data_IF_421888849278
#
_entry.id   IF_421888849278
#
_cell.length_a   1.000
_cell.length_b   1.000
_cell.length_c   1.000
_cell.angle_alpha   90.00
_cell.angle_beta   90.00
_cell.angle_gamma   90.00
#
_symmetry.space_group_name_H-M   'P 1'
#
loop_
_entity.id
_entity.type
_entity.pdbx_description
1 polymer ?
#
# COMPACT_ATOMS: atom_id res chain seq x y z
N UNK A 1 22.98 11.66 18.06
CA UNK A 1 22.42 11.90 16.48
C UNK A 1 23.41 11.01 16.02
N UNK A 2 24.65 11.66 15.56
CA UNK A 2 25.48 10.28 14.41
C UNK A 2 25.27 9.10 14.95
N UNK A 3 26.14 9.17 16.61
CA UNK A 3 25.64 7.73 17.13
C UNK A 3 24.81 7.27 17.35
N UNK A 4 23.59 7.61 17.01
CA UNK A 4 22.23 6.76 16.85
C UNK A 4 22.18 6.31 15.76
N UNK A 5 22.29 7.32 14.51
CA UNK A 5 21.96 6.97 13.06
C UNK A 5 23.21 6.01 12.91
N UNK A 6 24.43 5.72 13.19
CA UNK A 6 25.25 4.57 12.83
C UNK A 6 24.97 3.35 13.88
N UNK A 7 24.40 3.81 15.02
CA UNK A 7 23.55 2.39 15.59
C UNK A 7 22.55 1.20 14.98
N UNK A 8 21.82 2.22 14.33
CA UNK A 8 20.67 1.98 13.26
C UNK A 8 20.95 1.17 12.26
N UNK A 9 21.76 2.38 11.68
CA UNK A 9 22.27 1.41 10.55
C UNK A 9 22.98 -0.03 10.40
N UNK A 10 23.56 0.25 11.55
CA UNK A 10 24.18 -1.31 11.86
C UNK A 10 23.17 -2.31 12.48
N UNK A 11 22.91 -2.19 13.21
CA UNK A 11 21.41 -3.24 13.50
C UNK A 11 20.46 -3.27 12.24
N UNK A 12 20.16 -2.22 11.25
CA UNK A 12 19.13 -2.89 10.42
C UNK A 12 20.43 -3.59 9.40
N UNK A 13 21.60 -3.64 9.11
CA UNK A 13 22.82 -4.31 8.45
C UNK A 13 22.41 -5.94 9.06
N UNK A 14 22.16 -6.32 10.10
CA UNK A 14 22.24 -7.17 10.65
C UNK A 14 20.92 -8.02 10.62
N UNK A 15 20.10 -7.06 10.88
CA UNK A 15 18.35 -7.69 10.66
C UNK A 15 18.54 -8.10 8.91
N UNK A 16 18.58 -6.99 8.02
CA UNK A 16 18.52 -7.72 6.49
C UNK A 16 20.15 -8.89 6.61
N UNK A 17 21.06 -9.27 7.50
CA UNK A 17 21.90 -10.47 6.94
C UNK A 17 20.98 -11.65 7.34
N UNK A 18 20.24 -11.51 8.49
CA UNK A 18 18.91 -12.56 9.20
C UNK A 18 17.86 -12.91 8.20
N UNK A 19 17.42 -11.76 7.81
CA UNK A 19 16.24 -12.03 6.75
C UNK A 19 16.64 -12.67 5.59
N UNK A 20 17.99 -12.05 5.17
CA UNK A 20 18.42 -12.96 3.70
C UNK A 20 18.31 -14.78 3.76
N UNK A 21 19.07 -14.35 5.44
CA UNK A 21 19.28 -16.16 5.74
C UNK A 21 18.24 -17.28 6.20
N UNK A 22 16.87 -16.55 6.82
CA UNK A 22 15.71 -16.59 6.82
C UNK A 22 15.39 -16.98 5.34
N UNK A 23 14.80 -15.99 4.72
CA UNK A 23 13.81 -16.38 3.82
C UNK A 23 14.71 -17.50 2.60
N UNK A 24 16.09 -17.18 2.56
CA UNK A 24 16.57 -18.28 1.59
C UNK A 24 16.67 -17.25 -0.23
N UNK A 25 17.15 -18.11 -0.67
CA UNK A 25 17.33 -17.85 -2.74
C UNK A 25 16.13 -17.01 -2.71
N UNK A 26 16.02 -15.99 -3.63
CA UNK A 26 14.81 -15.41 -4.39
C UNK A 26 14.80 -14.87 -5.72
N UNK A 27 14.15 -16.11 -6.37
CA UNK A 27 13.88 -16.27 -7.96
C UNK A 27 12.48 -15.64 -8.22
N UNK A 28 12.30 -14.65 -7.71
CA UNK A 28 10.94 -14.12 -8.83
C UNK A 28 11.15 -13.63 -10.09
N UNK A 29 10.96 -13.94 -11.19
CA UNK A 29 11.19 -13.88 -12.70
C UNK A 29 10.64 -12.10 -12.35
N UNK A 30 12.30 -11.43 -13.25
CA UNK A 30 11.59 -9.66 -13.79
C UNK A 30 12.22 -9.11 -12.17
N UNK A 31 12.79 -10.18 -11.37
CA UNK A 31 12.95 -8.63 -10.27
C UNK A 31 14.16 -9.01 -9.90
N UNK A 32 15.21 -8.19 -9.24
CA UNK A 32 16.44 -8.78 -8.56
C UNK A 32 16.77 -9.72 -7.24
N UNK A 33 17.28 -10.17 -7.51
CA UNK A 33 17.59 -11.75 -6.46
C UNK A 33 17.91 -11.29 -5.31
N UNK A 34 18.93 -10.29 -5.31
CA UNK A 34 19.47 -9.33 -4.14
C UNK A 34 18.22 -8.29 -3.72
N UNK A 35 18.00 -8.47 -2.46
CA UNK A 35 16.86 -7.80 -2.05
C UNK A 35 17.33 -6.80 -0.35
N UNK A 36 16.89 -5.62 -0.29
CA UNK A 36 17.42 -5.01 0.78
C UNK A 36 16.26 -4.80 2.40
N UNK A 37 16.38 -4.53 2.73
CA UNK A 37 15.89 -4.17 4.19
C UNK A 37 14.74 -3.57 4.28
N UNK A 38 13.29 -4.15 4.13
CA UNK A 38 11.73 -2.87 4.08
C UNK A 38 12.09 -1.98 5.15
N UNK A 39 12.31 -2.59 6.14
CA UNK A 39 12.20 -1.60 7.35
C UNK A 39 12.83 -0.57 6.85
N UNK A 40 12.74 0.94 7.23
CA UNK A 40 13.60 2.07 7.14
C UNK A 40 13.82 2.79 8.54
N UNK A 41 13.71 2.15 9.37
CA UNK A 41 13.88 2.63 10.85
C UNK A 41 14.05 1.40 11.99
N UNK A 42 14.47 1.33 12.65
CA UNK A 42 14.12 0.84 14.20
C UNK A 42 14.21 1.52 15.23
N UNK A 43 14.14 2.91 14.79
CA UNK A 43 13.98 3.79 16.34
C UNK A 43 12.21 4.00 16.22
N UNK A 44 11.72 3.99 17.40
CA UNK A 44 10.28 4.63 17.80
C UNK A 44 9.94 5.87 17.28
N UNK A 45 10.96 7.16 17.15
CA UNK A 45 10.60 7.91 16.73
C UNK A 45 10.12 8.78 15.39
N UNK A 46 10.95 7.89 14.63
CA UNK A 46 11.28 7.52 12.93
C UNK A 46 10.09 7.26 12.43
N UNK A 47 10.14 7.94 11.48
CA UNK A 47 9.56 7.48 10.01
C UNK A 47 9.61 6.27 9.54
N UNK A 48 8.86 4.88 9.41
CA UNK A 48 9.70 3.60 8.89
C UNK A 48 9.87 2.65 9.75
N UNK A 49 9.21 3.14 10.81
CA UNK A 49 9.37 2.41 12.24
C UNK A 49 8.36 1.48 12.54
N UNK A 50 8.59 -0.50 12.93
CA UNK A 50 6.93 -1.18 12.52
C UNK A 50 6.65 -1.48 11.72
N UNK A 51 7.73 -1.18 10.18
CA UNK A 51 6.97 -1.73 9.17
C UNK A 51 7.50 -3.41 9.26
N UNK A 52 6.87 -3.81 8.61
CA UNK A 52 7.07 -5.55 7.70
C UNK A 52 8.46 -6.15 7.88
N UNK A 53 8.68 -6.52 8.72
CA UNK A 53 10.32 -7.56 8.53
C UNK A 53 10.16 -8.20 7.22
N UNK A 54 10.65 -8.05 6.58
CA UNK A 54 11.20 -8.23 4.94
C UNK A 54 12.04 -7.67 4.58
N UNK A 55 12.44 -8.23 3.12
CA UNK A 55 13.70 -7.80 2.17
C UNK A 55 12.68 -7.04 0.70
N UNK A 56 12.88 -6.16 0.29
CA UNK A 56 12.30 -5.64 -0.80
C UNK A 56 13.01 -5.93 -1.84
N UNK A 57 13.21 -6.90 -3.17
CA UNK A 57 13.65 -6.80 -4.09
C UNK A 57 12.82 -5.68 -5.50
N UNK A 58 14.06 -4.64 -5.70
CA UNK A 58 13.33 -3.71 -7.24
C UNK A 58 13.49 -2.42 -6.11
N UNK A 59 13.14 -1.28 -6.86
CA UNK A 59 13.16 -0.11 -6.36
C UNK A 59 11.92 0.73 -6.01
N UNK A 60 12.15 1.73 -5.24
CA UNK A 60 11.38 2.48 -5.08
C UNK A 60 10.28 3.04 -6.11
N UNK A 61 10.85 3.88 -6.91
CA UNK A 61 9.98 4.20 -8.06
C UNK A 61 9.37 3.59 -8.47
N UNK A 62 9.34 1.93 -8.92
CA UNK A 62 9.14 1.29 -9.38
C UNK A 62 8.82 -0.45 -9.23
N UNK A 63 8.75 -1.13 -9.87
CA UNK A 63 8.58 -2.28 -9.19
C UNK A 63 8.82 -2.85 -8.51
N UNK A 64 8.79 -3.22 -7.60
CA UNK A 64 9.21 -4.09 -6.15
C UNK A 64 8.66 -5.22 -5.78
N UNK A 65 9.19 -6.29 -4.98
CA UNK A 65 8.86 -6.87 -4.10
C UNK A 65 8.88 -7.16 -3.04
N UNK A 66 8.30 -6.52 -1.75
CA UNK A 66 8.36 -7.17 0.05
C UNK A 66 8.47 -8.60 -0.39
N UNK A 67 9.60 -9.34 0.36
CA UNK A 67 9.51 -10.94 0.54
C UNK A 67 9.40 -10.47 2.27
N UNK A 68 8.33 -11.88 2.93
CA UNK A 68 8.47 -12.48 4.41
C UNK A 68 8.05 -13.53 4.32
N UNK A 69 8.31 -13.77 5.88
CA UNK A 69 7.65 -15.63 6.10
C UNK A 69 6.07 -15.28 6.53
N UNK A 70 5.65 -16.28 6.40
CA UNK A 70 4.14 -16.01 7.17
C UNK A 70 4.32 -15.88 8.83
N UNK A 71 5.05 -16.54 9.65
CA UNK A 71 5.28 -16.32 10.97
C UNK A 71 6.13 -14.97 11.25
N UNK A 72 6.24 -14.18 10.80
CA UNK A 72 6.89 -12.46 10.73
C UNK A 72 5.64 -11.99 10.53
N UNK A 73 5.17 -12.01 9.40
CA UNK A 73 3.72 -11.45 8.92
C UNK A 73 2.69 -11.32 10.37
N UNK A 74 2.23 -12.45 10.81
CA UNK A 74 1.59 -13.10 11.87
C UNK A 74 2.19 -12.50 13.30
N UNK A 75 3.16 -12.58 13.46
CA UNK A 75 4.09 -11.73 14.66
C UNK A 75 3.51 -10.38 14.41
N UNK A 76 4.05 -9.81 13.24
CA UNK A 76 3.68 -8.22 13.13
C UNK A 76 2.08 -7.87 13.10
N UNK A 77 1.29 -8.31 12.31
CA UNK A 77 -0.23 -8.40 12.68
C UNK A 77 -0.45 -8.28 14.10
N UNK A 78 -0.57 -9.14 14.97
CA UNK A 78 -0.04 -9.39 16.42
C UNK A 78 0.40 -7.90 17.14
N UNK A 79 1.72 -7.35 16.73
CA UNK A 79 2.08 -6.02 17.19
C UNK A 79 0.82 -4.96 16.63
N UNK A 80 0.59 -5.04 15.88
CA UNK A 80 -0.29 -4.00 14.67
C UNK A 80 -1.81 -4.08 15.70
N UNK A 81 -2.01 -5.48 16.11
CA UNK A 81 -3.16 -5.59 16.70
C UNK A 81 -3.45 -5.14 18.18
N UNK A 82 -1.95 -4.65 18.53
CA UNK A 82 -2.10 -4.41 19.89
C UNK A 82 -1.58 -2.65 20.09
N UNK A 83 -1.90 -1.56 18.61
CA UNK A 83 -1.96 -0.18 18.78
C UNK A 83 -3.04 0.07 19.32
N UNK A 84 -2.86 1.55 19.65
CA UNK A 84 -4.11 2.41 20.56
C UNK A 84 -4.58 3.15 19.15
N UNK A 85 -3.77 3.55 18.82
CA UNK A 85 -4.46 4.33 17.29
C UNK A 85 -5.54 3.34 16.63
N UNK A 86 -6.79 4.01 16.57
CA UNK A 86 -7.62 3.05 15.54
C UNK A 86 -6.98 3.05 14.25
N UNK A 87 -6.58 3.76 13.52
CA UNK A 87 -6.32 4.00 12.62
C UNK A 87 -5.32 3.21 11.96
N UNK A 88 -4.34 3.06 12.64
CA UNK A 88 -3.49 2.23 12.38
C UNK A 88 -3.75 0.60 13.43
N UNK A 89 -4.58 0.58 13.73
CA UNK A 89 -4.86 -0.61 14.14
C UNK A 89 -5.14 -1.89 13.29
N UNK A 90 -4.34 -2.94 13.40
CA UNK A 90 -4.67 -3.86 11.91
C UNK A 90 -5.21 -5.00 13.15
N UNK A 91 -6.39 -6.22 11.97
CA UNK A 91 -6.72 -7.29 12.57
C UNK A 91 -5.55 -8.30 12.33
N UNK A 92 -5.73 -9.25 13.66
CA UNK A 92 -4.81 -10.12 13.26
C UNK A 92 -4.87 -11.68 12.27
N UNK A 93 -5.49 -11.37 11.43
CA UNK A 93 -6.36 -12.36 10.46
C UNK A 93 -5.80 -12.21 9.49
N UNK A 94 -4.90 -12.87 8.62
CA UNK A 94 -4.28 -12.33 7.23
C UNK A 94 -5.51 -11.55 6.01
N UNK A 95 -6.53 -12.43 6.34
CA UNK A 95 -7.51 -12.05 5.08
C UNK A 95 -8.70 -11.00 5.26
N UNK A 96 -8.22 -10.47 6.59
CA UNK A 96 -8.67 -9.38 7.08
C UNK A 96 -7.85 -7.96 7.20
N UNK A 97 -6.41 -8.25 7.32
CA UNK A 97 -5.84 -7.27 6.97
C UNK A 97 -5.49 -7.03 5.93
N UNK A 98 -5.18 -7.94 4.71
CA UNK A 98 -5.06 -7.61 3.34
C UNK A 98 -6.21 -7.37 2.48
N UNK A 99 -7.19 -7.19 3.14
CA UNK A 99 -8.51 -5.66 2.74
C UNK A 99 -8.24 -4.66 2.94
N UNK A 100 -7.37 -3.86 3.77
CA UNK A 100 -7.40 -2.81 4.61
C UNK A 100 -6.07 -2.40 3.77
N UNK A 101 -6.73 -0.76 3.40
CA UNK A 101 -5.42 0.25 3.10
C UNK A 101 -4.42 0.63 3.73
N UNK A 102 -4.36 0.49 5.37
CA UNK A 102 -3.91 0.59 6.12
C UNK A 102 -2.25 -0.34 6.54
N UNK A 103 -2.70 -1.59 6.13
CA UNK A 103 -2.28 -2.44 6.13
C UNK A 103 -0.83 -2.55 5.12
N UNK A 104 -1.33 -2.23 3.81
CA UNK A 104 -0.39 -2.12 2.39
C UNK A 104 0.49 -0.62 3.04
N UNK A 105 0.18 0.28 3.58
CA UNK A 105 0.83 1.69 3.97
C UNK A 105 1.41 0.96 4.94
N UNK A 106 0.88 0.60 6.13
CA UNK A 106 2.24 0.25 7.50
C UNK A 106 3.74 -1.00 7.01
N UNK A 107 2.97 -2.03 6.10
CA UNK A 107 4.14 -2.94 5.72
C UNK A 107 4.95 -2.47 4.53
N UNK A 108 4.51 -1.54 3.52
CA UNK A 108 5.40 -1.57 2.67
C UNK A 108 5.81 0.18 2.03
N UNK A 109 4.84 1.31 2.83
CA UNK A 109 4.78 2.33 2.42
C UNK A 109 4.77 3.28 3.95
N UNK A 110 5.61 4.12 3.94
CA UNK A 110 6.00 5.16 4.85
C UNK A 110 5.90 6.22 4.73
N UNK A 111 5.64 6.61 3.51
CA UNK A 111 6.07 7.84 3.29
C UNK A 111 5.16 8.95 2.84
N UNK A 112 3.73 7.86 2.19
CA UNK A 112 2.61 8.09 1.59
C UNK A 112 1.69 6.74 2.19
N UNK A 113 0.12 6.98 2.31
CA UNK A 113 -0.70 6.43 2.66
C UNK A 113 -1.02 5.26 1.01
N UNK A 114 -1.47 4.09 1.18
CA UNK A 114 -1.68 3.67 0.27
C UNK A 114 -3.58 3.87 0.26
N UNK A 115 -3.97 4.28 -0.93
CA UNK A 115 -5.24 4.20 -1.09
C UNK A 115 -5.91 3.12 -2.08
N UNK A 116 -6.94 2.48 -1.57
CA UNK A 116 -7.41 1.34 -2.52
C UNK A 116 -8.40 2.37 -3.80
N UNK A 117 -8.48 1.76 -4.53
CA UNK A 117 -9.79 2.02 -5.53
C UNK A 117 -10.50 0.91 -6.03
N UNK A 118 -9.85 -0.44 -6.32
CA UNK A 118 -10.36 -1.34 -6.23
C UNK A 118 -10.02 -2.67 -6.26
N UNK A 119 -10.95 -4.08 -6.31
CA UNK A 119 -9.74 -5.27 -5.39
C UNK A 119 -10.03 -6.08 -6.75
N UNK A 120 -9.43 -6.68 -7.69
CA UNK A 120 -8.98 -7.50 -8.91
C UNK A 120 -9.59 -8.61 -8.28
N UNK A 121 -10.24 -9.26 -9.17
CA UNK A 121 -10.69 -10.99 -9.04
C UNK A 121 -9.36 -11.72 -9.67
N UNK A 122 -8.35 -12.23 -9.25
CA UNK A 122 -7.33 -12.95 -9.54
C UNK A 122 -8.02 -14.18 -9.42
N UNK A 123 -7.06 -15.22 -10.32
CA UNK A 123 -7.46 -16.56 -10.29
C UNK A 123 -6.12 -16.75 -9.63
N UNK A 124 -6.12 -17.57 -8.14
CA UNK A 124 -5.31 -18.02 -7.16
C UNK A 124 -4.59 -19.30 -8.15
N UNK A 125 -3.22 -18.55 -8.16
CA UNK A 125 -1.83 -19.40 -8.80
C UNK A 125 -1.85 -20.88 -7.76
N UNK A 126 -1.50 -21.81 -8.95
CA UNK A 126 -1.44 -23.52 -7.86
C UNK A 126 -0.44 -23.77 -7.36
N UNK A 127 -0.95 -24.49 -6.21
CA UNK A 127 -0.02 -24.42 -5.02
C UNK A 127 0.06 -22.90 -3.63
N UNK A 128 -0.43 -21.93 -4.30
CA UNK A 128 -0.95 -20.65 -3.49
C UNK A 128 -2.00 -21.01 -2.75
N UNK A 129 -1.73 -20.40 -1.13
CA UNK A 129 -2.98 -20.34 -0.37
C UNK A 129 -4.05 -19.48 -0.65
N UNK A 130 -3.30 -18.03 -1.04
CA UNK A 130 -4.27 -16.93 -0.97
C UNK A 130 -3.61 -15.83 -2.30
N UNK A 131 -4.02 -15.38 -2.81
CA UNK A 131 -3.59 -14.12 -3.82
C UNK A 131 -4.73 -13.15 -3.89
N UNK A 132 -4.47 -11.55 -3.14
CA UNK A 132 -5.36 -10.67 -3.13
C UNK A 132 -4.43 -9.71 -3.91
N UNK A 133 -5.45 -9.00 -4.99
CA UNK A 133 -4.65 -7.69 -5.65
C UNK A 133 -5.90 -6.78 -5.99
N UNK A 134 -4.89 -5.67 -5.69
CA UNK A 134 -5.74 -4.10 -5.36
C UNK A 134 -5.20 -3.47 -6.51
N UNK A 135 -5.95 -2.35 -6.67
CA UNK A 135 -5.39 -1.40 -7.78
C UNK A 135 -5.46 -0.20 -6.56
N UNK A 136 -4.49 0.74 -6.65
CA UNK A 136 -4.37 1.75 -5.58
C UNK A 136 -3.68 2.84 -5.88
N UNK A 137 -3.36 4.04 -5.33
CA UNK A 137 -2.05 5.16 -5.27
C UNK A 137 -1.66 5.34 -3.40
N UNK A 138 -0.45 5.59 -3.91
CA UNK A 138 0.16 6.24 -2.89
C UNK A 138 -0.36 7.66 -2.71
N UNK A 139 -0.24 7.93 -1.78
CA UNK A 139 -0.80 9.87 -1.38
C UNK A 139 -0.20 10.21 0.08
N UNK A 140 0.02 11.52 0.03
CA UNK A 140 -0.07 12.29 1.55
C UNK A 140 -1.08 12.61 1.79
N UNK A 141 -1.77 13.90 0.51
CA UNK A 141 -2.62 14.50 0.57
C UNK A 141 -3.81 13.51 0.03
N UNK A 142 -5.27 14.64 0.26
CA UNK A 142 -5.85 14.02 -0.19
C UNK A 142 -6.69 14.48 -2.08
N UNK A 143 -7.18 13.56 -2.62
CA UNK A 143 -7.68 14.33 -3.41
C UNK A 143 -7.39 12.79 -4.94
N UNK A 144 -7.81 13.05 -6.00
CA UNK A 144 -8.02 12.88 -7.20
C UNK A 144 -6.29 11.96 -7.50
N UNK A 145 -6.39 10.60 -7.92
CA UNK A 145 -4.77 9.91 -7.85
C UNK A 145 -5.00 8.90 -9.12
N UNK A 146 -4.24 9.48 -9.76
CA UNK A 146 -4.26 8.96 -11.22
C UNK A 146 -3.07 8.04 -11.37
N UNK A 147 -2.02 8.08 -10.33
CA UNK A 147 -0.57 7.24 -10.34
C UNK A 147 -0.87 6.59 -9.75
N UNK A 148 -1.25 5.57 -10.18
CA UNK A 148 -2.37 3.86 -9.05
C UNK A 148 -1.12 3.00 -9.89
N UNK A 149 -1.30 2.29 -8.58
CA UNK A 149 0.10 0.99 -8.65
C UNK A 149 -1.12 -0.22 -8.23
N UNK A 150 -0.59 -1.56 -9.01
CA UNK A 150 -1.06 -3.01 -9.08
C UNK A 150 -0.20 -3.43 -7.92
N UNK A 151 -0.99 -3.38 -6.59
CA UNK A 151 -0.32 -4.35 -5.18
C UNK A 151 -1.36 -5.49 -5.52
N UNK A 152 0.05 -6.82 -5.50
CA UNK A 152 -0.33 -8.37 -5.26
C UNK A 152 -0.09 -8.57 -3.93
N UNK A 153 -0.77 -9.34 -3.11
CA UNK A 153 -0.20 -9.84 -2.23
C UNK A 153 -0.10 -11.64 -2.57
N UNK A 154 0.72 -12.22 -2.62
CA UNK A 154 0.33 -13.75 -2.65
C UNK A 154 0.86 -14.70 -1.41
N UNK A 155 0.42 -15.58 -0.74
CA UNK A 155 0.70 -16.27 0.23
C UNK A 155 1.01 -17.83 -0.55
N UNK A 156 1.99 -18.09 0.24
CA UNK A 156 2.27 -19.75 -0.63
C UNK A 156 3.13 -20.67 0.53
N UNK A 157 2.55 -21.14 1.08
CA UNK A 157 2.99 -22.06 2.54
C UNK A 157 3.73 -20.90 3.38
N UNK A 158 5.16 -21.38 3.70
CA UNK A 158 5.45 -20.35 4.48
C UNK A 158 5.85 -18.79 4.39
N UNK A 159 5.91 -18.75 2.16
CA UNK A 159 6.25 -17.74 1.79
C UNK A 159 4.78 -16.72 2.12
N UNK A 160 5.54 -14.91 1.98
CA UNK A 160 4.02 -14.42 1.93
C UNK A 160 4.87 -13.33 1.29
N UNK A 161 4.72 -12.42 -0.34
CA UNK A 161 5.11 -11.31 -1.32
C UNK A 161 4.40 -10.44 -1.05
N UNK A 162 4.21 -9.19 -1.42
CA UNK A 162 3.63 -7.91 -1.78
C UNK A 162 4.72 -7.24 -2.46
N UNK A 163 3.98 -8.03 -3.45
CA UNK A 163 4.55 -6.86 -5.04
C UNK A 163 3.79 -5.95 -5.09
N UNK A 164 4.21 -4.52 -5.67
CA UNK A 164 3.73 -3.42 -6.46
C UNK A 164 4.46 -3.40 -7.57
N UNK A 165 3.60 -2.70 -8.91
CA UNK A 165 4.21 -2.11 -10.16
C UNK A 165 3.17 -0.74 -10.88
N UNK A 166 3.99 0.05 -11.27
CA UNK A 166 2.54 1.10 -11.78
C UNK A 166 1.77 0.46 -12.92
N UNK A 167 0.20 1.02 -13.07
CA UNK A 167 -0.34 0.18 -13.31
C UNK A 167 0.06 0.86 -15.36
N UNK A 168 -0.37 -0.65 -16.09
CA UNK A 168 0.43 -0.74 -17.46
C UNK A 168 -1.08 -1.16 -17.76
N UNK A 169 -2.25 -0.82 -19.06
CA UNK A 169 -1.88 0.40 -19.10
C UNK A 169 -2.69 1.46 -18.02
N UNK A 170 -2.21 2.75 -18.09
CA UNK A 170 -2.14 3.74 -16.85
C UNK A 170 -3.59 4.38 -17.26
N UNK A 171 -3.91 4.26 -15.67
CA UNK A 171 -5.50 4.58 -15.24
C UNK A 171 -5.59 5.62 -15.74
N UNK A 172 -7.00 5.86 -16.45
CA UNK A 172 -7.53 6.82 -17.55
C UNK A 172 -8.63 8.11 -16.49
N UNK A 173 -8.64 8.89 -16.89
CA UNK A 173 -9.30 9.82 -16.80
C UNK A 173 -11.10 9.60 -16.80
N UNK A 174 -11.84 9.65 -15.72
CA UNK A 174 -13.03 9.45 -16.04
C UNK A 174 -14.17 10.71 -15.76
N UNK A 175 -14.39 11.17 -16.79
CA UNK A 175 -14.78 12.96 -16.69
C UNK A 175 -16.04 12.72 -15.38
N UNK A 176 -16.79 11.56 -15.47
CA UNK A 176 -17.79 11.45 -14.10
C UNK A 176 -17.32 11.28 -13.10
N UNK A 177 -16.22 10.95 -12.66
CA UNK A 177 -15.57 11.45 -11.35
C UNK A 177 -15.16 12.47 -10.99
N UNK A 178 -14.41 12.66 -12.55
CA UNK A 178 -13.49 13.71 -11.94
C UNK A 178 -14.40 15.00 -11.44
N UNK A 179 -16.01 15.04 -12.48
CA UNK A 179 -16.50 15.91 -11.87
C UNK A 179 -17.37 15.12 -10.16
N UNK A 180 -17.44 14.76 -9.58
CA UNK A 180 -17.43 14.18 -8.29
C UNK A 180 -16.32 14.59 -7.20
N UNK A 181 -15.24 14.52 -7.65
CA UNK A 181 -14.34 15.75 -6.94
C UNK A 181 -14.07 17.00 -6.99
N UNK A 182 -14.61 17.54 -8.24
CA UNK A 182 -14.92 19.04 -9.00
C UNK A 182 -16.01 19.50 -7.95
N UNK A 183 -16.87 18.73 -7.40
CA UNK A 183 -18.01 19.32 -6.50
C UNK A 183 -17.79 19.41 -5.06
N UNK A 184 -17.14 18.29 -4.59
CA UNK A 184 -16.50 18.38 -3.14
C UNK A 184 -15.75 19.17 -2.98
N UNK A 185 -14.41 19.63 -4.05
CA UNK A 185 -13.67 20.63 -4.10
C UNK A 185 -13.72 21.95 -3.66
N UNK A 186 -15.24 22.62 -4.73
CA UNK A 186 -15.85 23.80 -4.35
C UNK A 186 -16.48 23.90 -3.26
N UNK A 187 -16.95 22.68 -2.68
CA UNK A 187 -18.06 22.53 -1.16
C UNK A 187 -16.76 23.21 -0.21
N UNK A 188 -15.67 22.27 -0.15
CA UNK A 188 -14.54 21.84 0.85
C UNK A 188 -14.08 24.09 0.59
N UNK A 189 -13.38 24.48 -0.38
CA UNK A 189 -13.26 25.47 -0.69
C UNK A 189 -13.88 26.73 -0.23
N UNK A 190 -15.17 26.50 0.19
CA UNK A 190 -16.48 27.50 0.41
C UNK A 190 -16.33 27.34 2.10
N UNK A 191 -16.30 26.39 3.06
CA UNK A 191 -16.08 25.98 4.20
C UNK A 191 -14.52 26.67 4.72
N UNK A 192 -13.60 26.36 3.51
CA UNK A 192 -12.07 27.08 4.00
C UNK A 192 -12.38 28.81 4.11
N UNK A 193 -13.16 29.19 2.80
CA UNK A 193 -13.45 31.08 3.08
C UNK A 193 -14.40 31.43 3.93
N UNK A 194 -15.21 30.66 4.45
CA UNK A 194 -15.80 31.17 5.71
C UNK A 194 -15.41 30.87 6.66
N UNK A 195 -14.33 29.56 7.05
CA UNK A 195 -13.65 29.31 8.17
C UNK A 195 -12.40 30.98 7.86
N UNK A 196 -11.77 31.75 7.04
CA UNK A 196 -11.01 32.24 6.84
C UNK A 196 -11.41 34.11 7.42
N UNK A 197 -12.48 34.54 7.61
CA UNK A 197 -13.59 35.02 8.72
C UNK A 197 -13.40 35.30 10.21
N UNK A 198 -13.89 34.10 10.27
CA UNK A 198 -14.04 33.61 11.53
C UNK A 198 -13.09 33.09 12.35
N UNK A 199 -12.18 32.80 13.17
CA UNK A 199 -11.46 31.99 13.79
C UNK A 199 -11.98 30.63 14.68
N UNK A 200 -12.73 29.82 13.44
CA UNK A 200 -13.77 28.85 14.36
C UNK A 200 -13.20 27.63 13.40
N UNK A 201 -12.39 26.69 14.61
CA UNK A 201 -11.59 25.44 14.06
C UNK A 201 -12.59 24.58 13.65
N UNK A 202 -13.84 24.32 14.47
CA UNK A 202 -15.12 23.58 13.30
C UNK A 202 -15.20 23.81 12.13
N UNK A 203 -14.83 24.95 11.10
CA UNK A 203 -14.83 25.37 9.95
C UNK A 203 -13.80 24.33 9.60
N UNK A 204 -12.53 24.27 9.68
CA UNK A 204 -11.64 23.52 9.20
C UNK A 204 -11.88 21.90 8.95
N UNK A 205 -12.77 22.02 9.95
CA UNK A 205 -13.00 20.06 10.48
C UNK A 205 -13.50 19.58 9.44
N UNK A 206 -14.85 20.45 8.89
CA UNK A 206 -15.81 20.29 8.20
C UNK A 206 -15.23 20.80 6.33
N UNK A 207 -14.32 21.50 6.46
CA UNK A 207 -13.32 21.62 4.88
C UNK A 207 -12.64 20.23 4.72
N UNK A 208 -11.98 19.65 5.66
CA UNK A 208 -11.16 18.14 5.85
C UNK A 208 -12.47 17.28 5.84
N UNK A 209 -13.37 17.19 6.41
CA UNK A 209 -14.19 16.07 6.34
C UNK A 209 -14.76 16.26 4.52
N UNK A 210 -15.07 17.00 3.86
CA UNK A 210 -15.39 17.21 2.95
C UNK A 210 -14.57 16.94 1.85
N UNK A 211 -13.54 17.01 2.30
CA UNK A 211 -12.53 16.46 0.81
C UNK A 211 -12.35 15.44 1.10
N UNK A 212 -12.27 14.84 2.53
CA UNK A 212 -11.73 12.97 2.65
C UNK A 212 -13.09 12.44 2.29
N UNK A 213 -14.09 12.82 2.32
CA UNK A 213 -15.87 12.32 1.72
C UNK A 213 -15.20 12.68 0.31
N UNK A 214 -14.83 13.61 -0.38
CA UNK A 214 -14.71 13.89 -1.87
C UNK A 214 -13.88 12.80 -2.48
N UNK A 215 -12.56 12.47 -1.79
CA UNK A 215 -11.63 11.46 -2.14
C UNK A 215 -12.44 10.29 -1.58
N UNK A 216 -13.15 9.53 -1.14
CA UNK A 216 -13.56 8.50 -0.72
C UNK A 216 -14.53 8.16 -2.26
N UNK A 217 -15.52 8.97 -1.95
CA UNK A 217 -16.64 9.37 -3.19
C UNK A 217 -15.74 8.98 -4.68
N UNK A 218 -15.08 9.65 -4.99
CA UNK A 218 -14.28 9.85 -6.32
C UNK A 218 -13.47 8.29 -6.78
N UNK A 219 -12.78 7.63 -5.30
CA UNK A 219 -12.05 6.60 -5.59
C UNK A 219 -13.43 5.43 -5.85
N UNK A 220 -14.68 5.75 -5.33
CA UNK A 220 -15.48 4.90 -5.25
C UNK A 220 -16.26 4.63 -6.67
N UNK A 221 -16.61 5.82 -7.39
CA UNK A 221 -16.73 6.04 -8.57
C UNK A 221 -15.86 5.70 -9.83
N UNK A 222 -14.30 5.98 -9.71
CA UNK A 222 -13.35 5.14 -10.17
C UNK A 222 -13.43 3.55 -10.33
N UNK A 223 -13.63 3.17 -8.90
CA UNK A 223 -14.13 1.56 -8.87
C UNK A 223 -15.11 0.82 -9.34
N UNK A 224 -16.10 1.61 -9.42
CA UNK A 224 -17.22 1.16 -10.13
C UNK A 224 -17.33 1.21 -11.92
N UNK A 225 -16.43 2.36 -11.76
CA UNK A 225 -16.62 2.90 -13.90
C UNK A 225 -15.10 2.39 -14.59
N UNK A 226 -14.31 1.13 -13.60
CA UNK A 226 -13.26 1.03 -14.30
C UNK A 226 -13.08 -0.37 -14.95
N UNK A 227 -13.94 -1.28 -14.46
CA UNK A 227 -14.05 -2.64 -14.88
C UNK A 227 -14.99 -2.60 -16.27
N UNK A 228 -15.95 -1.47 -16.99
CA UNK A 228 -16.41 -1.31 -18.00
C UNK A 228 -15.06 -0.55 -19.18
N UNK A 229 -14.05 -0.11 -18.16
CA UNK A 229 -13.19 0.27 -18.97
C UNK A 229 -12.34 -0.85 -20.09
N UNK A 230 -11.73 0.07 -21.35
CA UNK A 230 -11.09 -0.86 -22.11
C UNK A 230 -9.65 -0.78 -21.92
N UNK A 231 -9.10 -0.25 -20.89
CA UNK A 231 -8.08 -0.99 -19.95
C UNK A 231 -7.82 -1.79 -18.95
N UNK A 232 -9.10 -2.53 -18.37
CA UNK A 232 -9.26 -3.15 -17.37
C UNK A 232 -8.71 -4.51 -17.59
N UNK A 233 -9.10 -5.20 -18.72
CA UNK A 233 -8.55 -6.52 -19.13
C UNK A 233 -6.71 -6.41 -18.92
N UNK A 234 -6.31 -5.42 -19.48
CA UNK A 234 -4.61 -5.51 -19.23
C UNK A 234 -4.22 -5.17 -17.87
N UNK A 235 -5.20 -4.51 -17.00
CA UNK A 235 -4.44 -3.88 -15.34
C UNK A 235 -4.94 -5.26 -14.77
N UNK A 236 -6.27 -6.15 -14.98
CA UNK A 236 -6.15 -7.41 -14.00
C UNK A 236 -5.11 -8.73 -14.69
N UNK A 237 -4.46 -8.70 -16.10
CA UNK A 237 -4.02 -9.70 -16.81
C UNK A 237 -2.43 -9.19 -15.96
N UNK A 238 -1.95 -7.84 -15.76
CA UNK A 238 -0.70 -7.23 -15.11
C UNK A 238 -0.73 -8.11 -13.56
N UNK A 239 -1.91 -7.65 -12.73
CA UNK A 239 -1.89 -8.04 -11.50
C UNK A 239 -1.86 -9.88 -11.35
N UNK A 240 -2.80 -10.59 -12.49
CA UNK A 240 -2.32 -12.33 -12.33
C UNK A 240 -1.15 -12.50 -13.13
N UNK A 241 -0.11 -11.73 -14.04
CA UNK A 241 1.33 -11.89 -14.22
C UNK A 241 2.02 -11.68 -13.42
N UNK A 242 1.77 -10.53 -12.27
CA UNK A 242 2.76 -10.86 -10.73
C UNK A 242 1.93 -11.66 -10.01
N UNK A 243 1.18 -12.15 -9.42
CA UNK A 243 0.97 -13.36 -9.12
C UNK A 243 1.55 -14.61 -9.13
N UNK A 244 1.47 -15.19 -10.78
CA UNK A 244 1.89 -16.06 -11.63
C UNK A 244 3.71 -16.19 -11.17
N UNK A 245 4.23 -15.05 -11.41
CA UNK A 245 5.59 -14.97 -11.30
C UNK A 245 5.77 -14.89 -9.86
N UNK A 246 5.47 -14.83 -9.08
CA UNK A 246 6.08 -14.98 -7.66
C UNK A 246 5.53 -16.31 -6.95
N UNK A 247 4.69 -17.09 -7.80
CA UNK A 247 4.16 -18.35 -7.35
C UNK A 247 5.25 -18.87 -8.08
N UNK A 248 6.47 -18.44 -8.83
CA UNK A 248 7.52 -19.54 -9.81
C UNK A 248 6.69 -19.70 -11.11
N UNK A 249 5.28 -19.79 -11.83
CA UNK A 249 5.50 -19.69 -13.25
C UNK A 249 6.00 -18.94 -13.84
#
# INVERSE_FOLDING_TARGET
VETLDAANDKARADLEQRLSTLLGPFTVKDFPAAGKINIESLSSSDVGFGMLDGLRHGTEDGPSIVASTRGLVERWLQSRAAETDADLKLPTSFDAALKLDAFYTQAIGSDAAFTGTLDFKLKTPDGADMAIARLGGWAQDVGPNYDQEVVVTLVKGNSVMIAEAPATPPVPKIAACDAVWTAADAAAQKLVKQAAGDSDENTSDAADAAWAKGDSDFRACMGKSLPDNPVFPALLAQAQALADHMAGK
#
